data_IF_370853740407
#
_entry.id   IF_370853740407
#
_cell.length_a   1.000
_cell.length_b   1.000
_cell.length_c   1.000
_cell.angle_alpha   90.00
_cell.angle_beta   90.00
_cell.angle_gamma   90.00
#
_symmetry.space_group_name_H-M   'P 1'
#
loop_
_entity.id
_entity.type
_entity.pdbx_description
1 polymer ?
#
# COMPACT_ATOMS: atom_id res chain seq x y z
N UNK A 1 -15.69 23.36 24.54
CA UNK A 1 -16.06 23.52 26.19
C UNK A 1 -16.37 21.65 26.47
N UNK A 2 -15.46 20.99 26.86
CA UNK A 2 -16.08 19.49 26.92
C UNK A 2 -16.66 19.28 28.73
N UNK A 3 -17.89 18.55 27.99
CA UNK A 3 -18.33 17.87 29.47
C UNK A 3 -17.87 16.94 30.45
N UNK A 4 -17.81 17.14 31.10
CA UNK A 4 -17.12 16.36 32.57
C UNK A 4 -17.50 14.69 32.10
N UNK A 5 -16.54 14.06 32.46
CA UNK A 5 -17.18 12.49 32.31
C UNK A 5 -17.66 11.99 33.79
N UNK A 6 -19.18 11.63 33.52
CA UNK A 6 -20.22 10.89 34.53
C UNK A 6 -19.25 10.01 35.85
N UNK A 7 -18.92 10.20 36.81
CA UNK A 7 -18.45 9.61 37.53
C UNK A 7 -19.52 8.21 38.43
N UNK A 8 -19.03 7.16 38.27
CA UNK A 8 -19.97 6.40 39.11
C UNK A 8 -19.96 6.29 40.60
N UNK A 9 -21.04 6.73 41.10
CA UNK A 9 -21.29 6.16 42.75
C UNK A 9 -22.33 5.35 42.57
N UNK A 10 -22.26 4.12 43.30
CA UNK A 10 -22.76 2.77 43.44
C UNK A 10 -23.15 2.83 44.94
N UNK A 11 -24.19 3.42 45.06
CA UNK A 11 -24.81 3.26 46.57
C UNK A 11 -25.79 1.82 46.62
N UNK A 12 -25.48 0.82 47.08
CA UNK A 12 -26.31 -0.37 47.43
C UNK A 12 -27.32 -0.12 47.69
N UNK A 13 -28.75 -0.58 47.08
CA UNK A 13 -29.95 -1.17 47.31
C UNK A 13 -30.48 -1.50 46.30
N UNK A 14 -30.92 -3.02 46.09
CA UNK A 14 -31.90 -3.60 44.89
C UNK A 14 -33.37 -2.83 44.62
N UNK A 15 -33.10 -2.07 43.55
CA UNK A 15 -34.37 -1.86 42.65
C UNK A 15 -33.17 -0.70 41.38
N UNK A 16 -33.68 -1.46 40.50
CA UNK A 16 -32.81 -0.92 38.79
C UNK A 16 -32.76 0.58 38.72
N UNK A 17 -31.92 0.79 39.81
CA UNK A 17 -31.35 2.38 39.35
C UNK A 17 -30.68 2.91 37.92
N UNK A 18 -31.78 3.20 37.23
CA UNK A 18 -31.41 4.28 35.97
C UNK A 18 -30.10 5.52 36.83
N UNK A 19 -29.00 5.24 36.05
CA UNK A 19 -27.89 6.29 36.07
C UNK A 19 -28.31 7.57 36.29
N UNK A 20 -28.13 8.15 37.22
CA UNK A 20 -28.58 9.90 37.37
C UNK A 20 -28.15 10.61 35.72
N UNK A 21 -27.63 10.04 35.10
CA UNK A 21 -27.07 11.08 33.76
C UNK A 21 -28.05 10.63 32.51
N UNK A 22 -28.39 9.02 32.41
CA UNK A 22 -29.91 8.63 31.52
C UNK A 22 -31.07 9.71 31.63
N UNK A 23 -31.59 10.06 33.32
CA UNK A 23 -32.73 10.72 33.61
C UNK A 23 -32.48 12.10 33.26
N UNK A 24 -31.03 12.70 33.53
CA UNK A 24 -30.71 14.23 33.00
C UNK A 24 -30.79 14.24 31.33
N UNK A 25 -30.52 13.42 30.95
CA UNK A 25 -30.80 13.06 29.77
C UNK A 25 -31.96 13.04 28.80
N UNK A 26 -32.27 12.47 29.45
CA UNK A 26 -34.03 12.39 28.97
C UNK A 26 -34.60 13.21 29.10
N UNK A 27 -34.76 14.34 30.56
CA UNK A 27 -35.44 15.75 31.21
C UNK A 27 -34.74 16.80 29.55
N UNK A 28 -33.22 16.58 29.17
CA UNK A 28 -32.96 17.42 27.91
C UNK A 28 -33.21 17.08 26.82
N UNK A 29 -33.41 15.92 26.65
CA UNK A 29 -34.46 15.55 25.33
C UNK A 29 -35.48 15.84 25.13
N UNK A 30 -36.57 15.92 26.13
CA UNK A 30 -38.12 16.57 26.20
C UNK A 30 -37.91 17.96 25.78
N UNK A 31 -37.09 18.40 26.53
CA UNK A 31 -37.13 20.37 26.68
C UNK A 31 -36.23 20.49 24.98
N UNK A 32 -35.80 19.79 24.10
CA UNK A 32 -35.39 19.99 23.13
C UNK A 32 -36.92 19.50 22.36
N UNK A 33 -37.18 18.54 22.55
CA UNK A 33 -38.57 18.40 22.02
C UNK A 33 -39.27 19.17 21.66
N UNK A 34 -39.60 20.17 22.56
CA UNK A 34 -40.57 20.61 22.90
C UNK A 34 -40.21 22.42 21.75
N UNK A 35 -39.01 22.42 21.78
CA UNK A 35 -38.73 23.60 21.19
C UNK A 35 -38.05 23.02 19.52
N UNK A 36 -37.94 22.04 19.53
CA UNK A 36 -37.59 21.41 17.98
C UNK A 36 -37.57 19.57 17.91
N UNK A 37 -39.10 19.12 17.07
CA UNK A 37 -39.47 17.84 17.65
C UNK A 37 -38.26 16.79 16.29
N UNK A 38 -37.74 17.81 15.42
CA UNK A 38 -36.65 16.88 14.44
C UNK A 38 -35.47 16.94 15.23
N UNK A 39 -34.86 17.76 15.66
CA UNK A 39 -33.45 17.37 16.83
C UNK A 39 -33.76 16.34 17.91
N UNK A 40 -35.36 16.55 18.27
CA UNK A 40 -34.93 15.09 19.55
C UNK A 40 -35.29 14.03 18.42
N UNK A 41 -35.81 13.60 17.52
CA UNK A 41 -35.84 12.80 16.55
C UNK A 41 -34.62 12.10 16.23
N UNK A 42 -33.84 13.24 15.63
CA UNK A 42 -32.01 12.95 15.10
C UNK A 42 -31.42 12.59 16.37
N UNK A 43 -31.31 12.99 17.43
CA UNK A 43 -30.61 12.64 18.40
C UNK A 43 -31.22 11.19 19.36
N UNK A 44 -32.65 10.97 19.46
CA UNK A 44 -32.83 9.25 19.69
C UNK A 44 -32.21 8.59 18.41
N UNK A 45 -32.22 8.75 17.38
CA UNK A 45 -31.79 8.14 16.31
C UNK A 45 -30.25 7.88 15.97
N UNK A 46 -29.54 8.56 16.79
CA UNK A 46 -27.97 8.59 16.59
C UNK A 46 -27.71 7.35 18.12
N UNK A 47 -28.79 7.99 19.18
CA UNK A 47 -28.74 6.91 20.21
C UNK A 47 -29.05 5.90 20.31
N UNK A 48 -30.08 5.26 19.41
CA UNK A 48 -30.35 3.72 18.69
C UNK A 48 -29.08 3.02 18.53
N UNK A 49 -28.78 3.85 17.48
CA UNK A 49 -27.40 3.18 16.71
C UNK A 49 -26.21 3.25 17.23
N UNK A 50 -26.40 3.92 17.91
CA UNK A 50 -24.98 3.71 19.12
C UNK A 50 -25.05 2.50 19.84
N UNK A 51 -26.25 2.58 20.51
CA UNK A 51 -26.88 1.45 21.41
C UNK A 51 -26.72 0.05 20.61
N UNK A 52 -26.95 -0.14 19.44
CA UNK A 52 -27.08 -1.24 18.67
C UNK A 52 -25.83 -2.57 18.42
N UNK A 53 -24.28 -1.14 18.85
CA UNK A 53 -23.40 -1.58 18.65
C UNK A 53 -22.14 -1.49 19.87
N UNK A 54 -22.15 -2.90 21.03
CA UNK A 54 -21.56 -2.52 21.68
C UNK A 54 -19.85 -2.15 21.86
N UNK A 55 -19.17 -2.09 20.61
CA UNK A 55 -17.99 -1.56 20.30
C UNK A 55 -17.73 -0.56 20.25
N UNK A 56 -19.21 0.28 19.34
CA UNK A 56 -19.07 2.09 19.48
C UNK A 56 -19.24 2.61 21.30
N UNK A 57 -19.21 1.72 22.20
CA UNK A 57 -19.51 2.26 23.49
C UNK A 57 -18.06 2.34 24.08
N UNK A 58 -17.90 3.58 24.81
CA UNK A 58 -16.57 4.05 25.36
C UNK A 58 -16.87 4.08 26.71
N UNK A 59 -15.85 3.09 27.29
CA UNK A 59 -15.78 2.30 28.76
C UNK A 59 -14.80 2.62 29.29
N UNK A 60 -14.42 2.09 30.45
CA UNK A 60 -13.44 2.63 31.26
C UNK A 60 -12.02 1.74 30.78
N UNK A 61 -12.05 0.42 30.14
CA UNK A 61 -11.14 -0.28 29.80
C UNK A 61 -11.03 -0.38 27.85
N UNK A 62 -12.55 0.20 27.55
CA UNK A 62 -12.46 0.09 26.17
C UNK A 62 -12.97 1.68 25.43
N UNK A 63 -11.33 2.52 24.44
CA UNK A 63 -11.65 3.50 24.44
C UNK A 63 -11.60 3.03 22.78
N UNK A 64 -12.81 3.44 21.85
CA UNK A 64 -13.04 3.25 20.69
C UNK A 64 -11.81 4.13 19.77
N UNK A 65 -11.29 3.73 19.36
CA UNK A 65 -9.83 4.61 18.20
C UNK A 65 -10.84 4.42 17.03
N UNK A 66 -11.07 5.46 16.46
CA UNK A 66 -11.93 5.45 14.45
C UNK A 66 -11.05 5.81 14.23
N UNK A 67 -10.99 5.64 12.48
CA UNK A 67 -10.07 6.18 11.32
C UNK A 67 -11.27 6.13 10.06
N UNK A 68 -11.08 7.45 9.78
CA UNK A 68 -12.46 8.13 8.78
C UNK A 68 -11.62 8.42 7.82
N UNK A 69 -10.26 8.47 7.28
CA UNK A 69 -9.65 8.89 6.18
C UNK A 69 -10.10 7.77 5.29
N UNK A 70 -9.28 8.42 3.94
CA UNK A 70 -9.48 7.23 3.06
C UNK A 70 -8.17 6.12 2.69
N UNK A 71 -7.86 5.70 2.38
CA UNK A 71 -6.72 4.70 1.88
C UNK A 71 -5.63 5.43 1.19
N UNK A 72 -5.95 6.40 0.40
CA UNK A 72 -5.06 6.78 -0.43
C UNK A 72 -4.46 8.09 0.74
N UNK A 73 -5.90 8.88 1.50
CA UNK A 73 -5.37 10.09 2.69
C UNK A 73 -4.27 9.46 3.84
N UNK A 74 -4.39 8.36 3.95
CA UNK A 74 -3.23 7.45 5.12
C UNK A 74 -2.21 7.24 4.48
N UNK A 75 -2.00 6.83 3.09
CA UNK A 75 -0.90 7.10 2.38
C UNK A 75 -0.12 8.06 2.45
N UNK A 76 -1.05 9.05 1.63
CA UNK A 76 -0.05 10.28 1.34
C UNK A 76 0.31 11.16 2.67
N UNK A 77 -0.23 10.77 3.92
CA UNK A 77 0.56 11.16 4.93
C UNK A 77 1.67 10.20 5.29
N UNK A 78 1.79 8.94 5.35
CA UNK A 78 2.38 8.45 6.30
C UNK A 78 2.85 7.13 5.71
N UNK A 79 3.02 6.84 4.37
CA UNK A 79 3.94 6.41 3.45
C UNK A 79 5.49 6.67 3.78
N UNK A 80 5.77 8.11 3.35
CA UNK A 80 7.06 7.85 2.98
C UNK A 80 7.61 7.81 4.41
N UNK A 81 7.12 7.90 5.85
CA UNK A 81 7.86 8.22 7.05
C UNK A 81 8.07 6.64 7.64
N UNK A 82 6.55 5.47 6.51
CA UNK A 82 6.58 4.43 7.27
C UNK A 82 8.20 3.46 6.72
N UNK A 83 8.36 4.35 5.52
CA UNK A 83 8.95 3.64 4.40
C UNK A 83 10.62 3.96 5.44
N UNK A 84 10.84 5.11 5.51
CA UNK A 84 11.83 5.52 6.30
C UNK A 84 12.54 4.30 7.32
N UNK A 85 11.33 4.81 8.34
CA UNK A 85 11.63 3.82 9.89
C UNK A 85 11.61 2.29 8.97
N UNK A 86 11.02 1.63 8.16
CA UNK A 86 11.27 0.52 7.38
C UNK A 86 12.43 0.17 7.30
N UNK A 87 13.15 1.16 6.53
CA UNK A 87 14.60 0.77 5.77
C UNK A 87 15.46 1.28 7.18
N UNK A 88 15.35 2.02 8.20
CA UNK A 88 15.86 2.26 9.15
C UNK A 88 16.37 0.65 9.94
N UNK A 89 14.97 -0.15 9.94
CA UNK A 89 15.10 -1.42 10.61
C UNK A 89 15.77 -2.37 10.01
N UNK A 90 15.42 -1.92 9.08
CA UNK A 90 16.00 -3.47 7.91
C UNK A 90 17.43 -3.14 7.91
N UNK A 91 18.59 -2.12 8.32
CA UNK A 91 19.97 -2.14 7.97
C UNK A 91 20.33 -2.06 9.84
N UNK A 92 19.54 -2.25 10.42
CA UNK A 92 19.80 -2.09 12.05
C UNK A 92 19.52 -3.37 12.55
N UNK A 93 18.02 -4.00 12.84
CA UNK A 93 17.57 -4.90 13.48
C UNK A 93 17.83 -6.34 13.10
N UNK A 94 18.24 -7.13 13.50
CA UNK A 94 19.00 -8.52 13.14
C UNK A 94 17.74 -9.04 12.66
N UNK A 95 16.77 -9.07 13.74
CA UNK A 95 15.04 -10.21 13.36
C UNK A 95 14.68 -9.67 12.57
N UNK A 96 14.53 -8.26 11.95
CA UNK A 96 14.13 -7.64 10.67
C UNK A 96 14.67 -8.26 9.89
N UNK A 97 16.07 -8.04 9.71
CA UNK A 97 17.18 -8.74 8.55
C UNK A 97 16.73 -9.85 8.48
N UNK A 98 16.70 -10.93 9.27
CA UNK A 98 16.30 -11.94 9.35
C UNK A 98 15.35 -12.91 8.83
N UNK A 99 14.31 -11.64 8.76
CA UNK A 99 12.68 -11.83 8.36
C UNK A 99 12.97 -11.89 7.13
N UNK A 100 13.41 -10.82 6.64
CA UNK A 100 13.10 -9.96 4.78
C UNK A 100 14.43 -11.43 4.32
N UNK A 101 15.53 -11.66 5.03
CA UNK A 101 16.46 -12.63 3.82
C UNK A 101 15.33 -13.75 4.25
N UNK A 102 14.51 -14.27 5.29
CA UNK A 102 14.10 -15.61 5.03
C UNK A 102 12.72 -15.64 4.00
N UNK A 103 12.28 -14.12 3.77
CA UNK A 103 11.13 -14.50 2.35
C UNK A 103 11.98 -14.26 1.46
N UNK A 104 13.03 -13.65 1.26
CA UNK A 104 13.62 -13.79 -0.07
C UNK A 104 14.25 -15.29 -0.34
N UNK A 105 14.85 -16.05 0.45
CA UNK A 105 14.76 -17.37 0.24
C UNK A 105 13.57 -17.99 0.00
N UNK A 106 12.96 -18.02 0.66
CA UNK A 106 11.43 -18.45 0.41
C UNK A 106 10.47 -18.67 -1.37
N UNK A 107 10.31 -16.86 -1.30
CA UNK A 107 9.47 -16.31 -2.19
C UNK A 107 10.14 -16.92 -3.71
N UNK A 108 11.49 -16.48 -3.52
CA UNK A 108 12.49 -16.45 -5.00
C UNK A 108 13.43 -17.79 -5.08
N UNK A 109 14.31 -17.48 -3.43
CA UNK A 109 15.29 -18.35 -3.98
C UNK A 109 16.56 -17.81 -4.57
N UNK A 110 17.56 -19.03 -4.42
CA UNK A 110 18.62 -18.61 -4.77
C UNK A 110 18.63 -18.44 -6.65
N UNK A 111 18.15 -19.32 -7.37
CA UNK A 111 17.90 -19.37 -8.81
C UNK A 111 16.69 -18.35 -9.30
N UNK A 112 16.10 -17.66 -8.66
CA UNK A 112 15.25 -16.95 -8.75
C UNK A 112 13.49 -17.55 -9.17
N UNK A 113 12.40 -17.17 -9.92
CA UNK A 113 11.53 -17.68 -10.71
C UNK A 113 11.37 -18.21 -11.59
N UNK A 114 11.28 -19.84 -11.50
CA UNK A 114 11.39 -20.45 -12.51
C UNK A 114 10.34 -20.16 -13.74
N UNK A 115 10.55 -20.02 -14.97
CA UNK A 115 9.95 -20.17 -16.03
C UNK A 115 9.95 -21.47 -16.60
N UNK A 116 8.51 -22.55 -16.99
CA UNK A 116 8.60 -23.24 -17.75
C UNK A 116 7.69 -22.94 -18.55
N UNK A 117 8.38 -22.86 -20.48
CA UNK A 117 7.44 -22.64 -21.39
C UNK A 117 6.23 -23.54 -21.69
N UNK A 118 4.95 -24.07 -22.04
CA UNK A 118 4.42 -24.57 -22.75
C UNK A 118 3.52 -23.89 -24.03
N UNK A 119 4.14 -23.86 -24.55
CA UNK A 119 3.37 -23.17 -26.09
C UNK A 119 2.69 -24.57 -26.70
N UNK A 120 1.47 -24.36 -27.09
CA UNK A 120 0.62 -25.07 -27.77
C UNK A 120 0.51 -24.84 -29.16
N UNK A 121 0.81 -25.90 -30.31
CA UNK A 121 0.27 -25.72 -31.63
C UNK A 121 -1.21 -25.79 -31.83
N UNK A 122 -1.82 -25.54 -33.11
CA UNK A 122 -3.58 -25.27 -33.36
C UNK A 122 -4.15 -26.58 -33.19
N UNK A 123 -2.82 -28.20 -33.53
CA UNK A 123 -3.52 -29.39 -32.80
C UNK A 123 -3.60 -30.01 -31.56
N UNK A 124 -3.41 -28.85 -30.56
CA UNK A 124 -3.39 -29.40 -29.08
C UNK A 124 -1.95 -30.03 -28.74
N UNK A 125 -0.57 -30.06 -29.73
CA UNK A 125 0.40 -30.93 -28.99
C UNK A 125 0.96 -29.94 -28.70
N UNK A 126 2.33 -29.98 -27.53
CA UNK A 126 3.53 -29.18 -27.03
C UNK A 126 4.50 -28.83 -28.05
N UNK A 127 4.67 -27.54 -28.45
CA UNK A 127 5.76 -27.47 -29.39
C UNK A 127 7.29 -27.62 -28.68
N UNK A 128 7.57 -28.44 -28.63
CA UNK A 128 8.87 -28.65 -27.79
C UNK A 128 10.21 -27.99 -28.22
N UNK A 129 10.12 -28.09 -29.58
CA UNK A 129 11.48 -26.93 -30.34
C UNK A 129 11.42 -25.64 -29.39
N UNK A 130 10.03 -25.09 -30.21
CA UNK A 130 10.09 -23.69 -29.65
C UNK A 130 10.17 -23.40 -27.84
N UNK A 131 9.37 -24.48 -27.37
CA UNK A 131 9.83 -24.60 -26.00
C UNK A 131 11.49 -24.66 -25.42
N UNK A 132 12.01 -25.21 -25.93
CA UNK A 132 13.18 -24.96 -25.91
C UNK A 132 14.00 -23.75 -26.03
N UNK A 133 13.47 -23.16 -27.24
CA UNK A 133 14.05 -22.09 -27.69
C UNK A 133 13.67 -20.74 -26.75
N UNK A 134 12.40 -20.90 -26.54
CA UNK A 134 12.64 -19.80 -24.99
C UNK A 134 12.97 -20.16 -23.51
N UNK A 135 13.39 -21.03 -23.41
CA UNK A 135 14.41 -21.68 -22.49
C UNK A 135 15.30 -20.84 -22.75
N UNK A 136 16.24 -21.06 -23.68
CA UNK A 136 17.74 -20.57 -24.02
C UNK A 136 17.88 -19.54 -24.06
N UNK A 137 16.77 -19.04 -24.64
CA UNK A 137 16.80 -17.35 -25.02
C UNK A 137 16.52 -16.41 -23.25
N UNK A 138 15.50 -16.98 -22.60
CA UNK A 138 15.18 -16.40 -21.00
C UNK A 138 16.12 -17.02 -20.22
N UNK A 139 17.25 -17.81 -20.21
CA UNK A 139 18.35 -18.23 -19.44
C UNK A 139 19.35 -17.06 -20.02
N UNK A 140 19.70 -16.77 -21.50
CA UNK A 140 20.69 -15.51 -21.60
C UNK A 140 20.35 -14.35 -21.33
N UNK A 141 19.06 -14.02 -21.84
CA UNK A 141 18.57 -12.76 -21.03
C UNK A 141 18.58 -12.68 -19.44
N UNK A 142 18.54 -13.73 -18.90
CA UNK A 142 18.54 -13.40 -17.47
C UNK A 142 20.06 -13.88 -16.37
N UNK A 143 20.84 -13.10 -17.48
CA UNK A 143 21.74 -12.70 -17.21
C UNK A 143 22.57 -10.94 -16.93
N UNK A 144 21.41 -10.12 -17.43
CA UNK A 144 21.91 -9.03 -17.58
C UNK A 144 19.81 -8.85 -18.04
N UNK A 145 19.43 -8.68 -17.41
CA UNK A 145 17.68 -8.32 -17.63
C UNK A 145 17.30 -7.19 -17.74
N UNK A 146 18.53 -6.14 -17.19
CA UNK A 146 18.27 -5.00 -16.02
C UNK A 146 19.13 -3.59 -17.27
N UNK A 147 18.68 -2.41 -17.17
CA UNK A 147 19.29 -1.05 -17.59
C UNK A 147 20.27 -0.93 -17.26
N UNK A 148 20.88 -1.15 -16.29
CA UNK A 148 22.26 -1.05 -15.75
C UNK A 148 23.41 -1.79 -15.73
N UNK A 149 22.78 -2.84 -16.27
CA UNK A 149 24.00 -4.71 -16.20
C UNK A 149 24.64 -4.81 -15.34
N UNK A 150 23.84 -4.67 -13.81
CA UNK A 150 24.80 -5.00 -12.72
C UNK A 150 24.45 -6.29 -12.41
N UNK A 151 22.61 -6.36 -12.49
CA UNK A 151 22.28 -7.21 -11.64
C UNK A 151 21.31 -8.55 -12.86
N UNK A 152 22.09 -9.88 -12.32
CA UNK A 152 21.12 -11.08 -12.84
C UNK A 152 19.97 -11.56 -12.01
N UNK A 153 18.63 -11.91 -13.23
CA UNK A 153 17.75 -11.77 -12.70
C UNK A 153 17.08 -12.45 -11.43
N UNK A 154 17.66 -13.12 -11.22
CA UNK A 154 17.56 -13.38 -9.72
C UNK A 154 17.79 -13.05 -8.71
N UNK A 155 18.62 -12.15 -8.61
CA UNK A 155 18.80 -10.87 -7.60
C UNK A 155 18.60 -9.70 -8.10
N UNK A 156 18.28 -9.24 -9.08
CA UNK A 156 16.95 -8.25 -9.47
C UNK A 156 15.50 -8.72 -8.52
N UNK A 157 14.90 -10.14 -9.17
CA UNK A 157 13.75 -10.40 -8.32
C UNK A 157 13.53 -10.40 -6.60
N UNK A 158 15.04 -11.03 -6.22
CA UNK A 158 14.97 -10.51 -4.62
C UNK A 158 15.44 -9.06 -4.05
N UNK A 159 15.84 -8.42 -5.29
CA UNK A 159 15.60 -6.81 -4.33
C UNK A 159 14.73 -6.36 -4.74
N UNK A 160 13.88 -6.57 -6.05
CA UNK A 160 12.20 -5.99 -5.82
C UNK A 160 11.20 -6.71 -5.11
N UNK A 161 11.40 -7.98 -4.24
CA UNK A 161 10.78 -8.66 -3.19
C UNK A 161 10.96 -8.12 -2.03
N UNK A 162 12.81 -7.28 -1.74
CA UNK A 162 13.24 -7.01 -0.41
C UNK A 162 11.98 -5.50 -0.69
N UNK A 163 12.12 -4.92 -1.31
CA UNK A 163 11.64 -3.06 -1.81
C UNK A 163 10.03 -3.65 -1.37
N UNK A 164 9.79 -4.39 -2.46
CA UNK A 164 8.51 -4.37 -1.87
C UNK A 164 7.67 -4.43 -0.71
N UNK A 165 8.35 -5.18 -0.03
CA UNK A 165 8.17 -6.03 1.39
C UNK A 165 8.06 -4.54 2.73
N UNK A 166 9.76 -4.08 2.11
CA UNK A 166 10.41 -3.43 2.93
C UNK A 166 9.15 -2.22 2.87
N UNK A 167 9.18 -1.37 1.84
CA UNK A 167 9.01 -0.29 0.95
C UNK A 167 7.69 0.22 0.99
N UNK A 168 6.78 -1.23 0.79
CA UNK A 168 5.25 -1.28 0.88
C UNK A 168 5.35 -1.26 -1.00
N UNK A 169 5.93 -1.05 -2.03
CA UNK A 169 5.60 -0.85 -3.26
C UNK A 169 6.96 -0.69 -4.04
N UNK A 170 6.77 -1.79 -5.06
CA UNK A 170 8.17 -1.29 -6.10
C UNK A 170 7.84 -1.15 -7.51
N UNK A 171 8.62 -0.49 -8.11
CA UNK A 171 8.41 -0.09 -9.79
C UNK A 171 9.39 -0.78 -10.57
N UNK A 172 8.81 -1.07 -11.93
CA UNK A 172 9.87 -1.79 -12.88
C UNK A 172 9.55 -1.01 -14.39
N UNK A 173 10.07 0.10 -15.03
CA UNK A 173 9.75 0.54 -16.37
C UNK A 173 10.41 -0.84 -17.22
N UNK A 174 8.99 -1.57 -17.70
CA UNK A 174 9.49 -2.26 -19.33
C UNK A 174 10.66 -1.20 -19.95
N UNK A 175 11.63 -1.58 -20.61
CA UNK A 175 12.17 -0.80 -21.88
C UNK A 175 12.45 -1.78 -22.58
N UNK A 176 12.37 -1.32 -24.39
CA UNK A 176 12.29 -2.24 -25.26
C UNK A 176 12.65 -1.18 -26.55
N UNK A 177 12.86 -2.17 -27.50
CA UNK A 177 13.48 -1.19 -28.82
C UNK A 177 15.03 -1.43 -29.10
N UNK A 178 15.68 -0.94 -30.16
CA UNK A 178 16.85 -0.81 -29.95
C UNK A 178 17.18 0.40 -29.68
N UNK A 179 18.12 0.69 -28.52
CA UNK A 179 18.55 1.63 -27.72
C UNK A 179 20.13 1.77 -27.62
N UNK A 180 20.81 2.86 -28.52
CA UNK A 180 22.20 2.57 -28.68
C UNK A 180 23.15 2.54 -27.28
N UNK A 181 22.54 2.83 -26.27
CA UNK A 181 22.95 3.21 -24.99
C UNK A 181 22.79 1.45 -24.12
N UNK A 182 22.35 0.77 -24.53
CA UNK A 182 21.99 -0.38 -24.04
C UNK A 182 22.43 -1.56 -25.07
N UNK A 183 23.07 -2.71 -24.12
CA UNK A 183 23.61 -3.82 -24.95
C UNK A 183 22.48 -4.41 -24.75
N UNK A 184 21.87 -5.73 -25.78
CA UNK A 184 21.00 -6.27 -25.48
C UNK A 184 21.63 -7.73 -25.62
N UNK A 185 21.18 -8.14 -24.32
CA UNK A 185 21.27 -9.88 -24.18
C UNK A 185 20.61 -10.97 -24.92
N UNK A 186 21.52 -11.99 -25.45
CA UNK A 186 20.98 -12.52 -26.74
C UNK A 186 20.25 -12.18 -27.43
N UNK A 187 20.56 -10.66 -28.01
CA UNK A 187 19.74 -10.17 -29.03
C UNK A 187 18.69 -9.74 -28.56
N UNK A 188 18.21 -9.60 -27.28
CA UNK A 188 16.85 -9.21 -27.13
C UNK A 188 16.67 -8.26 -26.50
N UNK A 189 16.08 -7.30 -27.12
CA UNK A 189 16.04 -5.52 -26.69
C UNK A 189 14.85 -5.85 -26.09
N UNK A 190 14.66 -5.93 -24.74
CA UNK A 190 14.05 -5.58 -23.87
C UNK A 190 15.05 -5.48 -22.48
N UNK A 191 14.68 -5.09 -21.64
CA UNK A 191 15.41 -4.61 -20.63
C UNK A 191 14.30 -4.43 -19.38
N UNK A 192 14.71 -4.15 -17.92
CA UNK A 192 13.52 -3.69 -16.96
C UNK A 192 14.59 -2.07 -16.55
N UNK A 193 13.73 -1.56 -15.93
CA UNK A 193 14.50 -0.70 -15.12
C UNK A 193 13.76 -0.34 -13.85
N UNK A 194 14.35 -1.34 -12.75
CA UNK A 194 13.27 -0.87 -11.55
C UNK A 194 13.70 0.27 -11.09
N UNK A 195 12.54 0.47 -10.12
CA UNK A 195 12.79 2.17 -9.32
C UNK A 195 12.09 1.56 -8.12
N UNK A 196 12.89 2.28 -7.14
CA UNK A 196 12.24 2.48 -5.81
C UNK A 196 11.36 3.51 -5.53
N UNK A 197 10.22 3.40 -4.49
CA UNK A 197 9.12 4.19 -4.52
C UNK A 197 9.55 5.66 -4.90
N UNK A 198 10.72 5.98 -4.40
CA UNK A 198 11.41 7.39 -4.19
C UNK A 198 11.41 8.32 -5.51
N UNK A 199 11.72 7.80 -6.67
CA UNK A 199 11.35 8.06 -7.98
C UNK A 199 9.82 8.66 -8.28
N UNK A 200 8.93 7.78 -8.08
CA UNK A 200 7.37 8.52 -7.81
C UNK A 200 6.86 9.56 -6.92
N UNK A 201 6.82 10.93 -7.37
CA UNK A 201 6.61 11.69 -6.77
C UNK A 201 5.13 11.05 -5.66
N UNK A 202 5.15 12.07 -4.35
CA UNK A 202 3.16 11.44 -3.83
C UNK A 202 2.36 13.25 -4.00
N UNK A 203 2.95 13.25 -4.82
CA UNK A 203 1.96 14.56 -5.54
C UNK A 203 0.90 14.42 -6.15
N UNK A 204 -0.20 14.81 -5.43
CA UNK A 204 -1.61 14.50 -6.12
C UNK A 204 -1.87 15.95 -6.35
N UNK A 205 -2.96 15.82 -7.63
CA UNK A 205 -3.90 17.21 -8.38
C UNK A 205 -4.88 16.37 -8.69
N UNK A 206 -6.39 16.94 -7.93
CA UNK A 206 -7.14 16.43 -8.25
C UNK A 206 -7.68 16.89 -9.80
N UNK A 207 -7.56 18.31 -10.27
CA UNK A 207 -7.76 18.46 -11.44
C UNK A 207 -7.13 18.14 -12.58
N UNK A 208 -5.96 17.28 -12.41
CA UNK A 208 -5.46 16.32 -13.27
C UNK A 208 -5.79 15.10 -13.48
N UNK A 209 -6.24 14.43 -12.32
CA UNK A 209 -7.08 13.08 -12.24
C UNK A 209 -5.50 12.33 -11.47
N UNK A 210 -3.99 13.70 -11.13
CA UNK A 210 -2.71 12.77 -10.19
C UNK A 210 -2.99 12.65 -9.35
N UNK A 211 -3.29 11.24 -9.07
CA UNK A 211 -3.58 10.70 -7.64
C UNK A 211 -1.91 10.09 -7.02
N UNK A 212 -1.16 10.63 -6.18
CA UNK A 212 -0.06 10.52 -5.63
C UNK A 212 1.46 9.95 -6.63
N UNK A 213 1.17 10.46 -7.55
CA UNK A 213 1.94 10.84 -8.64
C UNK A 213 2.01 9.66 -10.00
N UNK A 214 0.54 9.35 -9.52
CA UNK A 214 -0.39 7.94 -10.81
C UNK A 214 -1.35 8.85 -11.23
N UNK A 215 -1.35 8.76 -12.52
CA UNK A 215 -2.45 9.34 -13.04
C UNK A 215 -3.64 8.29 -13.37
N UNK A 216 -4.96 8.51 -13.44
CA UNK A 216 -5.95 7.62 -13.38
C UNK A 216 -7.13 8.13 -14.40
N UNK A 217 -7.96 7.05 -14.48
CA UNK A 217 -9.21 7.09 -15.42
C UNK A 217 -10.11 7.42 -14.61
N UNK A 218 -11.61 7.65 -15.11
CA UNK A 218 -12.73 7.72 -14.17
C UNK A 218 -12.85 6.38 -13.47
N UNK A 219 -12.65 5.40 -13.27
CA UNK A 219 -12.49 4.02 -12.95
C UNK A 219 -11.51 4.24 -11.79
N UNK A 220 -10.38 4.54 -11.73
CA UNK A 220 -9.09 4.53 -10.95
C UNK A 220 -8.30 3.99 -11.63
N UNK A 221 -8.01 3.42 -12.47
CA UNK A 221 -7.19 2.60 -12.82
C UNK A 221 -5.70 3.68 -13.44
N UNK A 222 -4.78 3.58 -13.42
CA UNK A 222 -3.47 3.52 -13.65
C UNK A 222 -3.69 4.07 -15.13
N UNK A 223 -3.38 4.98 -15.85
CA UNK A 223 -3.08 5.76 -17.22
C UNK A 223 -1.82 5.38 -17.44
N UNK A 224 -0.96 6.75 -16.51
CA UNK A 224 -0.22 7.07 -16.50
C UNK A 224 0.94 7.25 -15.28
N UNK A 225 2.42 6.87 -14.88
CA UNK A 225 3.29 7.65 -14.18
C UNK A 225 4.29 8.23 -14.20
N UNK A 226 4.33 9.53 -13.19
CA UNK A 226 5.25 10.52 -13.20
C UNK A 226 6.32 10.19 -12.38
N UNK A 227 7.12 10.11 -12.90
CA UNK A 227 8.52 9.18 -12.74
C UNK A 227 9.52 10.22 -12.86
N UNK A 228 10.73 10.77 -12.18
CA UNK A 228 12.11 11.47 -11.64
C UNK A 228 13.11 11.01 -13.01
N UNK A 229 13.45 11.58 -13.09
CA UNK A 229 14.45 11.35 -14.38
C UNK A 229 15.95 10.91 -13.89
N UNK A 230 16.31 11.38 -12.35
CA UNK A 230 17.27 10.70 -11.94
C UNK A 230 16.84 10.72 -10.56
N UNK A 231 17.57 10.11 -9.79
CA UNK A 231 17.59 9.53 -8.41
C UNK A 231 17.03 11.12 -7.28
N UNK A 232 15.88 11.23 -6.65
CA UNK A 232 15.73 11.96 -5.97
C UNK A 232 16.86 12.61 -4.95
N UNK A 233 17.09 13.80 -5.04
CA UNK A 233 18.08 14.29 -3.73
C UNK A 233 17.20 15.54 -3.50
N UNK A 234 17.09 15.12 -1.54
CA UNK A 234 16.50 16.04 -0.84
C UNK A 234 16.80 17.41 -1.27
N UNK A 235 16.10 18.82 -1.94
CA UNK A 235 16.06 20.01 -1.91
C UNK A 235 15.96 20.15 -2.96
N UNK A 236 16.04 19.40 -4.27
CA UNK A 236 16.88 20.22 -5.42
C UNK A 236 15.44 19.63 -6.33
N UNK A 237 15.00 21.09 -7.02
CA UNK A 237 13.70 20.43 -8.38
C UNK A 237 14.12 19.50 -9.14
N UNK A 238 13.20 18.66 -9.10
CA UNK A 238 13.60 17.30 -9.79
C UNK A 238 12.88 17.05 -10.93
N UNK A 239 13.34 16.84 -12.50
CA UNK A 239 12.85 16.62 -13.75
C UNK A 239 11.75 15.59 -13.64
N UNK A 240 10.80 15.18 -14.32
CA UNK A 240 9.82 14.64 -13.92
C UNK A 240 9.66 14.38 -15.61
N UNK A 241 9.25 12.58 -15.91
CA UNK A 241 9.24 11.97 -16.78
C UNK A 241 7.63 11.40 -17.43
N UNK A 242 6.40 11.29 -17.99
CA UNK A 242 5.47 10.33 -17.52
C UNK A 242 6.04 9.00 -18.49
N UNK A 243 5.60 7.93 -18.15
CA UNK A 243 5.48 6.78 -18.04
C UNK A 243 4.35 5.64 -17.99
N UNK A 244 3.90 5.91 -19.71
CA UNK A 244 2.20 5.18 -19.69
C UNK A 244 2.18 3.55 -18.79
N UNK A 245 1.12 3.56 -18.22
CA UNK A 245 0.80 1.98 -16.96
C UNK A 245 1.54 0.86 -17.94
N UNK A 246 1.08 0.86 -19.32
CA UNK A 246 1.10 -0.41 -20.33
C UNK A 246 2.71 -0.83 -19.81
N UNK A 247 3.40 0.04 -19.57
CA UNK A 247 5.35 0.05 -19.31
C UNK A 247 5.50 0.09 -18.17
N UNK A 248 4.76 0.47 -17.54
CA UNK A 248 5.14 -0.11 -15.85
C UNK A 248 4.67 -1.06 -14.80
N UNK A 249 5.47 -1.60 -14.73
CA UNK A 249 4.97 -2.99 -13.76
C UNK A 249 4.78 -2.14 -12.06
N UNK A 250 4.06 -2.20 -11.37
CA UNK A 250 3.60 -1.95 -10.34
C UNK A 250 3.39 -2.99 -9.29
N UNK A 251 4.08 -3.41 -8.08
CA UNK A 251 3.81 -4.66 -7.55
C UNK A 251 3.70 -3.82 -5.92
N UNK A 252 2.20 -3.39 -5.15
CA UNK A 252 2.26 -2.71 -4.38
C UNK A 252 1.73 -3.89 -2.98
N UNK A 253 1.85 -3.48 -2.20
CA UNK A 253 1.18 -3.78 -0.37
C UNK A 253 0.30 -3.27 0.16
N UNK A 254 -1.13 -3.66 -0.53
CA UNK A 254 -2.63 -2.54 -0.15
C UNK A 254 -3.16 -3.41 0.77
N UNK A 255 -4.12 -2.65 2.08
CA UNK A 255 -4.35 -3.23 2.61
C UNK A 255 -6.17 -2.97 2.57
N UNK A 256 -6.37 -2.26 1.82
CA UNK A 256 -7.67 -1.44 1.36
C UNK A 256 -8.28 -1.30 0.14
N UNK A 257 -9.39 -1.56 -0.37
CA UNK A 257 -9.75 -1.51 -1.47
C UNK A 257 -9.18 0.28 -2.11
N UNK A 258 -9.01 0.36 -3.43
CA UNK A 258 -8.90 1.62 -3.86
C UNK A 258 -7.71 2.39 -3.38
N UNK A 259 -6.49 2.09 -2.48
CA UNK A 259 -5.32 2.27 -2.28
C UNK A 259 -4.48 2.49 -3.22
N UNK A 260 -4.02 3.74 -4.07
CA UNK A 260 -2.86 3.78 -5.08
C UNK A 260 -1.59 3.27 -4.67
N UNK A 261 -1.27 4.00 -3.64
CA UNK A 261 0.24 3.30 -3.18
C UNK A 261 0.02 2.41 -1.95
N UNK A 262 1.23 1.75 -2.04
CA UNK A 262 1.59 0.84 -1.20
C UNK A 262 2.70 1.32 0.01
N UNK A 263 1.96 0.20 1.62
CA UNK A 263 2.53 0.64 2.32
C UNK A 263 3.45 -0.61 3.24
N UNK A 264 4.45 0.19 3.69
CA UNK A 264 5.77 -1.10 4.66
C UNK A 264 4.89 -2.46 5.51
N UNK A 265 5.38 -3.28 4.53
CA UNK A 265 4.50 -4.60 5.74
C UNK A 265 5.07 -4.28 7.29
N UNK A 266 6.23 -3.91 7.56
CA UNK A 266 6.08 -3.28 8.90
C UNK A 266 4.98 -2.59 9.71
N UNK A 267 4.35 -1.67 8.58
CA UNK A 267 3.68 -1.09 9.39
C UNK A 267 2.77 -0.92 10.29
N UNK A 268 2.03 -2.54 10.61
CA UNK A 268 1.35 -2.60 11.86
C UNK A 268 2.50 -3.13 13.00
N UNK A 269 3.76 -3.02 12.85
CA UNK A 269 4.81 -3.75 13.87
C UNK A 269 5.73 -2.71 14.48
N UNK A 270 5.74 -1.49 13.82
CA UNK A 270 7.18 -0.25 13.75
C UNK A 270 6.71 0.45 15.49
N UNK A 271 6.01 0.33 15.79
CA UNK A 271 5.41 0.84 17.32
C UNK A 271 6.33 -0.48 18.34
N UNK A 272 6.50 -1.47 18.21
CA UNK A 272 6.40 -2.51 18.82
C UNK A 272 8.24 -3.30 18.90
N UNK A 273 8.79 -2.60 17.62
CA UNK A 273 10.19 -2.68 17.75
C UNK A 273 10.92 -2.06 18.08
#
# INVERSE_FOLDING_TARGET
MGAPPCGSDYTTTGASRVPACEVLMAILDDVIGVFSPGWKAARLRSRAVIQAYEAVKTTRTHKARRENRTADQLSQYGAVSLREQARYLDNNHDLVIGVFDKLEERVVGKNGIIVEPHPVLRNGAIARDLAAEIRTRWSEWSVSPEVTGQFTRPMLERLMLRTWLRDGEVFAQMVSGRINSLTPSAGVHFWLEALEPDFIPMTSDESNRLNQGVFVDDWGRPEKYLVYKSRPVSGRQMETKEVDAERMLHLKFVRRLHQMRGTSLLSGVLIRL
#
